data_IF_310752301636
#
_entry.id   IF_310752301636
#
_cell.length_a   1.000
_cell.length_b   1.000
_cell.length_c   1.000
_cell.angle_alpha   90.00
_cell.angle_beta   90.00
_cell.angle_gamma   90.00
#
_symmetry.space_group_name_H-M   'P 1'
#
loop_
_entity.id
_entity.type
_entity.pdbx_description
1 polymer ?
#
# COMPACT_ATOMS: atom_id res chain seq x y z
N UNK A 1 -10.04 -9.77 8.91
CA UNK A 1 -8.56 -10.56 7.88
C UNK A 1 -6.95 -10.53 7.72
N UNK A 2 -6.86 -11.47 8.09
CA UNK A 2 -5.18 -11.41 8.40
C UNK A 2 -4.83 -10.96 9.88
N UNK A 3 -5.54 -10.98 10.81
CA UNK A 3 -5.21 -10.66 12.26
C UNK A 3 -4.22 -9.17 12.40
N UNK A 4 -4.35 -8.22 11.22
CA UNK A 4 -3.92 -6.87 11.46
C UNK A 4 -4.53 -6.33 12.07
N UNK A 5 -3.82 -5.64 13.28
CA UNK A 5 -4.09 -4.45 14.25
C UNK A 5 -4.39 -2.94 13.13
N UNK A 6 -4.93 -2.29 13.27
CA UNK A 6 -4.90 -1.13 12.88
C UNK A 6 -3.73 -0.09 13.25
N UNK A 7 -2.80 0.13 12.27
CA UNK A 7 -1.58 0.98 12.08
C UNK A 7 -1.71 2.49 12.46
N UNK A 8 -0.75 2.91 13.65
CA UNK A 8 -1.01 4.08 13.78
C UNK A 8 0.26 4.82 14.03
N UNK A 9 1.91 4.19 13.26
CA UNK A 9 3.33 4.19 13.37
C UNK A 9 3.38 5.10 11.84
N UNK A 10 2.72 4.95 10.98
CA UNK A 10 3.04 5.59 9.85
C UNK A 10 1.59 6.16 8.94
N UNK A 11 1.14 7.12 7.54
CA UNK A 11 0.53 7.59 6.86
C UNK A 11 -0.28 6.07 6.16
N UNK A 12 -1.51 4.90 6.21
CA UNK A 12 -1.49 3.87 6.07
C UNK A 12 -2.53 3.53 5.84
N UNK A 13 -3.01 2.85 4.81
CA UNK A 13 -4.31 2.42 4.45
C UNK A 13 -4.99 1.53 5.75
N UNK A 14 -4.20 1.12 6.64
CA UNK A 14 -4.21 0.35 7.58
C UNK A 14 -4.53 0.75 8.91
N UNK A 15 -4.74 2.14 8.90
CA UNK A 15 -5.08 3.41 10.06
C UNK A 15 -6.61 3.36 9.88
N UNK A 16 -7.21 3.11 10.94
CA UNK A 16 -8.81 3.11 11.83
C UNK A 16 -9.13 4.40 11.24
N UNK A 17 -10.36 4.74 10.59
CA UNK A 17 -11.40 5.61 10.93
C UNK A 17 -12.49 5.46 11.20
N UNK A 18 -12.98 6.92 11.99
CA UNK A 18 -14.10 7.02 12.90
C UNK A 18 -14.82 7.47 12.01
N UNK A 19 -14.71 8.25 10.75
CA UNK A 19 -15.61 9.08 10.02
C UNK A 19 -15.35 9.09 8.57
N UNK A 20 -16.12 9.01 7.52
CA UNK A 20 -16.13 8.98 6.01
C UNK A 20 -15.17 10.36 5.99
N UNK A 21 -14.92 11.50 6.52
CA UNK A 21 -13.72 12.21 6.07
C UNK A 21 -12.51 12.05 6.39
N UNK A 22 -12.44 11.20 7.51
CA UNK A 22 -11.25 10.54 8.24
C UNK A 22 -10.72 9.52 6.89
N UNK A 23 -11.32 8.68 6.20
CA UNK A 23 -11.28 7.68 5.84
C UNK A 23 -10.83 8.26 4.18
N UNK A 24 -11.02 9.32 3.87
CA UNK A 24 -11.24 10.10 2.64
C UNK A 24 -9.70 10.76 2.74
N UNK A 25 -9.16 10.93 3.88
CA UNK A 25 -7.71 11.64 3.89
C UNK A 25 -6.82 10.14 3.92
N UNK A 26 -7.16 9.04 4.11
CA UNK A 26 -6.40 8.10 4.17
C UNK A 26 -5.63 7.72 2.72
N UNK A 27 -4.35 7.19 2.76
CA UNK A 27 -4.03 6.78 1.58
C UNK A 27 -4.05 5.76 1.18
N UNK A 28 -4.50 5.14 0.11
CA UNK A 28 -4.69 3.53 -0.66
C UNK A 28 -3.36 3.14 -0.72
N UNK A 29 -1.89 3.27 -0.12
CA UNK A 29 -0.97 1.94 -0.22
C UNK A 29 -1.13 1.76 1.64
N UNK A 30 -0.38 1.21 1.83
CA UNK A 30 -0.43 0.46 3.12
C UNK A 30 1.41 0.76 3.08
N UNK A 31 1.60 1.24 4.50
CA UNK A 31 2.97 1.31 5.04
C UNK A 31 3.75 0.09 4.66
N UNK A 32 5.17 0.12 4.71
CA UNK A 32 6.10 -0.97 4.15
C UNK A 32 6.31 -1.92 5.41
N UNK A 33 5.72 -1.95 6.74
CA UNK A 33 5.27 -2.70 7.37
C UNK A 33 3.91 -3.44 7.39
N UNK A 34 3.03 -2.70 7.07
CA UNK A 34 1.59 -3.31 7.05
C UNK A 34 1.26 -4.45 5.42
N UNK A 35 2.00 -3.79 4.52
CA UNK A 35 2.64 -4.14 2.98
C UNK A 35 3.32 -5.65 3.45
N UNK A 36 4.47 -5.66 4.33
CA UNK A 36 5.81 -7.08 3.89
C UNK A 36 4.68 -7.85 5.12
N UNK A 37 3.27 -7.56 5.99
CA UNK A 37 2.69 -8.48 6.54
C UNK A 37 1.45 -8.86 6.07
N UNK A 38 1.07 -8.14 5.07
CA UNK A 38 0.26 -8.76 4.24
C UNK A 38 0.55 -10.05 2.74
N UNK A 39 2.05 -9.34 2.90
CA UNK A 39 3.14 -10.25 1.62
C UNK A 39 3.17 -11.78 1.98
N UNK A 40 3.46 -11.58 3.41
CA UNK A 40 3.71 -13.04 4.05
C UNK A 40 2.16 -13.74 4.16
N UNK A 41 1.54 -13.23 4.48
CA UNK A 41 0.12 -14.08 4.73
C UNK A 41 -0.26 -14.18 3.23
N UNK A 42 -0.16 -13.68 2.92
CA UNK A 42 -0.71 -13.52 1.35
C UNK A 42 0.63 -14.49 0.04
N UNK A 43 1.58 -14.74 0.91
CA UNK A 43 2.38 -15.42 0.05
C UNK A 43 3.11 -14.63 -1.08
N UNK A 44 3.00 -13.69 -0.83
CA UNK A 44 3.33 -12.43 -2.74
C UNK A 44 4.57 -12.29 -2.40
N UNK A 45 5.09 -12.25 -3.86
CA UNK A 45 6.49 -11.57 -4.02
C UNK A 45 6.24 -9.97 -3.74
N UNK A 46 6.77 -9.37 -2.97
CA UNK A 46 6.77 -7.67 -2.79
C UNK A 46 6.85 -7.27 -4.03
N UNK A 47 8.47 -7.24 -4.82
CA UNK A 47 8.51 -6.45 -6.04
C UNK A 47 7.21 -6.54 -7.05
N UNK A 48 6.50 -7.79 -7.01
CA UNK A 48 6.11 -8.28 -8.38
C UNK A 48 4.75 -7.31 -7.43
N UNK A 49 3.88 -7.68 -6.66
CA UNK A 49 2.76 -7.12 -6.57
C UNK A 49 2.44 -5.42 -6.45
N UNK A 50 4.03 -5.20 -6.36
CA UNK A 50 3.60 -3.23 -6.39
C UNK A 50 3.63 -2.77 -7.86
N UNK A 51 4.55 -3.49 -9.01
CA UNK A 51 4.77 -3.13 -10.06
C UNK A 51 2.79 -3.26 -10.72
N UNK A 52 2.25 -4.63 -10.49
CA UNK A 52 1.37 -4.76 -10.23
C UNK A 52 0.28 -3.93 -9.53
N UNK A 53 -0.15 -2.90 -8.57
CA UNK A 53 -0.58 -2.14 -8.22
C UNK A 53 0.02 -0.63 -8.84
N UNK A 54 1.10 -0.60 -9.01
CA UNK A 54 1.91 0.54 -9.94
C UNK A 54 0.94 0.54 -11.47
N UNK A 55 1.28 -0.65 -12.14
CA UNK A 55 0.50 -0.86 -13.52
C UNK A 55 -1.09 -0.53 -13.31
N UNK A 56 -1.72 -1.00 -12.26
CA UNK A 56 -3.71 -1.12 -12.08
C UNK A 56 -3.23 0.81 -11.74
N UNK A 57 -2.32 1.78 -11.08
CA UNK A 57 -3.27 2.83 -10.80
C UNK A 57 -2.70 3.46 -11.92
N UNK A 58 -1.65 3.30 -12.75
CA UNK A 58 -1.33 4.08 -14.30
C UNK A 58 -2.82 3.64 -15.07
N UNK A 59 -3.20 2.63 -15.32
CA UNK A 59 -4.41 2.63 -16.02
C UNK A 59 -5.72 2.98 -15.72
N UNK A 60 -5.68 3.43 -14.16
CA UNK A 60 -6.62 4.11 -13.56
C UNK A 60 -6.92 5.28 -12.95
N UNK A 61 -5.66 6.13 -13.76
CA UNK A 61 -5.14 7.75 -13.52
C UNK A 61 -5.52 7.93 -12.06
N UNK A 62 -4.76 7.05 -11.41
CA UNK A 62 -4.36 7.34 -9.94
C UNK A 62 -2.87 7.67 -10.02
N UNK A 63 -2.56 8.88 -10.26
CA UNK A 63 -1.57 9.27 -10.49
C UNK A 63 -0.21 9.50 -9.33
N UNK A 64 -1.44 9.82 -8.12
CA UNK A 64 -0.26 9.88 -6.79
C UNK A 64 -0.02 8.35 -6.74
N UNK A 65 -0.87 7.53 -6.52
CA UNK A 65 -0.98 6.13 -5.88
C UNK A 65 0.29 5.12 -7.10
N UNK A 66 0.39 5.62 -8.24
CA UNK A 66 1.12 5.24 -9.08
C UNK A 66 2.86 5.75 -8.72
N UNK A 67 3.12 6.58 -8.48
CA UNK A 67 3.88 7.55 -8.20
C UNK A 67 5.13 6.87 -6.84
N UNK A 68 3.88 6.42 -5.98
CA UNK A 68 4.26 5.82 -4.49
C UNK A 68 4.85 4.50 -4.85
N UNK A 69 3.65 3.71 -5.77
CA UNK A 69 4.48 1.90 -5.95
C UNK A 69 5.08 2.02 -6.71
N UNK A 70 5.72 3.01 -7.70
CA UNK A 70 7.17 2.47 -8.29
C UNK A 70 8.24 2.85 -7.40
N UNK A 71 8.17 4.39 -6.37
CA UNK A 71 9.27 4.79 -5.85
C UNK A 71 9.25 3.32 -4.91
N UNK A 72 8.19 2.76 -4.38
CA UNK A 72 8.54 1.35 -3.29
C UNK A 72 9.45 0.31 -4.05
N UNK A 73 9.30 0.17 -5.27
CA UNK A 73 9.59 -1.14 -5.97
C UNK A 73 11.21 -0.52 -6.46
N UNK A 74 11.81 0.98 -6.80
CA UNK A 74 12.99 0.85 -6.74
C UNK A 74 13.69 1.06 -5.29
N UNK A 75 12.91 1.34 -4.37
CA UNK A 75 13.27 1.06 -2.81
C UNK A 75 14.15 -0.36 -2.44
N UNK A 76 13.24 -1.13 -3.16
CA UNK A 76 13.53 -2.69 -3.10
C UNK A 76 14.25 -3.64 -3.76
N UNK A 77 15.20 -2.31 -4.61
CA UNK A 77 15.73 -2.90 -5.69
C UNK A 77 14.95 -3.34 -7.07
N UNK A 78 14.07 -3.45 -6.94
CA UNK A 78 13.14 -3.79 -8.32
C UNK A 78 13.21 -3.24 -9.87
N UNK A 79 13.04 -3.60 -10.84
CA UNK A 79 12.98 -3.12 -11.81
C UNK A 79 11.27 -2.61 -12.12
#
# INVERSE_FOLDING_TARGET
>A
MFTMMHCTKHQCNMCGSNSLPEADRQPLAMCPECFAKTCYACRLDPVENLNKLATYCETNNLKPEATFFRKSVEALGGK
#
